data_IF_774579604188
#
_entry.id   IF_774579604188
#
_cell.length_a   1.000
_cell.length_b   1.000
_cell.length_c   1.000
_cell.angle_alpha   90.00
_cell.angle_beta   90.00
_cell.angle_gamma   90.00
#
_symmetry.space_group_name_H-M   'P 1'
#
loop_
_entity.id
_entity.type
_entity.pdbx_description
1 polymer ?
#
# COMPACT_ATOMS: atom_id res chain seq x y z
N UNK A 1 20.11 -4.63 -0.17
CA UNK A 1 21.22 -5.32 -1.25
C UNK A 1 20.35 -6.60 -2.19
N UNK A 2 19.31 -6.96 -1.89
CA UNK A 2 18.47 -8.32 -2.71
C UNK A 2 17.93 -7.40 -3.56
N UNK A 3 17.98 -6.42 -3.90
CA UNK A 3 17.35 -5.39 -5.59
C UNK A 3 17.79 -5.09 -6.39
N UNK A 4 18.84 -4.87 -6.86
CA UNK A 4 19.48 -4.64 -7.57
C UNK A 4 20.14 -5.34 -8.65
N UNK A 5 19.97 -6.60 -8.17
CA UNK A 5 20.39 -8.22 -8.79
C UNK A 5 19.41 -8.96 -9.36
N UNK A 6 18.44 -8.76 -9.08
CA UNK A 6 17.11 -9.24 -9.66
C UNK A 6 16.31 -8.36 -10.63
N UNK A 7 16.66 -7.02 -10.75
CA UNK A 7 16.74 -5.37 -11.89
C UNK A 7 17.48 -5.54 -12.89
N UNK A 8 18.55 -6.42 -13.17
CA UNK A 8 19.51 -6.93 -13.94
C UNK A 8 18.70 -8.47 -14.46
N UNK A 9 18.29 -9.09 -13.95
CA UNK A 9 17.57 -10.18 -14.70
C UNK A 9 16.39 -10.10 -15.34
N UNK A 10 15.38 -8.99 -15.50
CA UNK A 10 14.29 -9.03 -16.73
C UNK A 10 14.98 -7.68 -17.66
N UNK A 11 15.40 -7.61 -18.28
CA UNK A 11 16.06 -6.25 -19.06
C UNK A 11 14.51 -5.54 -19.40
N UNK A 12 13.16 -6.02 -19.36
CA UNK A 12 12.10 -5.13 -19.80
C UNK A 12 11.64 -4.41 -18.56
N UNK A 13 11.65 -4.73 -17.36
CA UNK A 13 11.63 -3.76 -16.10
C UNK A 13 12.87 -3.09 -15.97
N UNK A 14 14.00 -3.31 -16.19
CA UNK A 14 14.80 -2.29 -16.14
C UNK A 14 14.46 -1.19 -17.38
N UNK A 15 14.31 -1.43 -18.61
CA UNK A 15 13.95 -0.38 -19.23
C UNK A 15 13.04 0.61 -19.11
N UNK A 16 12.06 0.02 -18.22
CA UNK A 16 10.50 1.00 -17.67
C UNK A 16 11.13 1.70 -16.62
N UNK A 17 12.11 1.07 -15.56
CA UNK A 17 12.21 1.58 -14.62
C UNK A 17 13.25 3.16 -15.17
N UNK A 18 14.04 3.04 -16.33
CA UNK A 18 14.94 3.47 -16.72
C UNK A 18 14.27 4.92 -16.92
N UNK A 19 12.87 4.92 -18.55
CA UNK A 19 11.90 5.78 -18.40
C UNK A 19 11.25 6.15 -17.71
N UNK A 20 11.03 5.55 -16.26
CA UNK A 20 10.48 6.35 -15.28
C UNK A 20 11.00 7.34 -14.64
N UNK A 21 12.54 6.80 -14.33
CA UNK A 21 13.49 7.94 -13.67
C UNK A 21 13.82 8.88 -14.73
N UNK A 22 14.04 8.80 -16.14
CA UNK A 22 14.07 9.94 -16.78
C UNK A 22 12.71 10.45 -17.19
N UNK A 23 11.43 10.38 -17.28
CA UNK A 23 10.03 11.34 -17.08
C UNK A 23 10.12 11.86 -15.62
N UNK A 24 10.40 11.57 -14.75
CA UNK A 24 10.59 12.13 -13.17
C UNK A 24 11.74 13.41 -13.30
N UNK A 25 12.89 13.08 -14.13
CA UNK A 25 13.50 14.70 -14.08
C UNK A 25 13.55 15.19 -14.94
N UNK A 26 12.87 14.77 -16.05
CA UNK A 26 11.90 15.90 -17.11
C UNK A 26 11.17 16.74 -15.96
N UNK A 27 10.08 15.97 -15.36
CA UNK A 27 9.10 16.81 -14.52
C UNK A 27 9.92 17.69 -13.27
N UNK A 28 11.07 17.17 -12.75
CA UNK A 28 11.64 18.25 -12.16
C UNK A 28 12.26 19.37 -12.86
N UNK A 29 12.86 19.22 -14.28
CA UNK A 29 13.36 20.13 -14.48
C UNK A 29 12.48 21.17 -15.28
N UNK A 30 11.24 20.75 -15.51
CA UNK A 30 10.63 21.09 -16.05
C UNK A 30 9.37 22.16 -14.82
N UNK A 31 9.06 21.35 -13.88
CA UNK A 31 8.51 22.60 -12.47
C UNK A 31 10.14 23.61 -12.51
N UNK A 32 11.32 23.11 -11.87
CA UNK A 32 11.81 24.29 -11.91
C UNK A 32 12.37 25.40 -12.60
N UNK A 33 11.93 25.07 -14.02
CA UNK A 33 11.74 26.21 -15.46
C UNK A 33 11.07 27.48 -14.81
N UNK A 34 9.81 26.79 -14.09
CA UNK A 34 8.36 27.56 -14.53
C UNK A 34 8.49 28.36 -12.53
N UNK A 35 9.02 27.69 -12.33
CA UNK A 35 9.30 28.05 -10.56
C UNK A 35 10.38 29.78 -10.37
N UNK A 36 11.28 29.56 -11.44
CA UNK A 36 11.49 31.27 -11.54
C UNK A 36 10.59 32.19 -12.22
N UNK A 37 9.45 31.93 -11.74
CA UNK A 37 8.49 32.68 -12.64
C UNK A 37 7.95 33.21 -10.89
N UNK A 38 8.54 32.94 -9.79
CA UNK A 38 7.81 33.54 -9.04
C UNK A 38 6.75 32.88 -8.17
N UNK A 39 5.99 31.61 -8.91
CA UNK A 39 4.55 31.13 -8.72
C UNK A 39 4.98 29.71 -8.21
N UNK A 40 4.26 29.18 -8.09
CA UNK A 40 4.66 27.57 -7.73
C UNK A 40 3.17 27.21 -8.96
N UNK A 41 4.05 26.62 -10.10
CA UNK A 41 3.53 25.66 -11.15
C UNK A 41 2.55 24.68 -11.18
N UNK A 42 1.01 25.20 -11.84
CA UNK A 42 0.49 24.74 -12.06
C UNK A 42 0.46 22.88 -12.36
N UNK A 43 -0.15 22.13 -12.17
CA UNK A 43 -0.13 20.67 -12.48
C UNK A 43 -0.54 20.97 -14.42
N UNK A 44 -1.65 21.54 -14.73
CA UNK A 44 -1.48 22.16 -16.72
C UNK A 44 -0.22 22.85 -16.64
N UNK A 45 0.45 23.54 -16.49
CA UNK A 45 1.69 24.36 -16.62
C UNK A 45 2.29 23.24 -17.37
N UNK A 46 3.15 22.49 -16.24
CA UNK A 46 4.01 21.49 -16.06
C UNK A 46 3.44 20.65 -17.33
N UNK A 47 2.22 20.04 -17.44
CA UNK A 47 1.54 18.85 -18.42
C UNK A 47 1.75 19.85 -19.95
N UNK A 48 1.85 20.92 -20.05
CA UNK A 48 2.27 21.69 -21.01
C UNK A 48 3.80 21.53 -21.38
N UNK A 49 4.15 21.59 -20.54
CA UNK A 49 5.53 21.82 -21.10
C UNK A 49 6.61 20.52 -21.22
N UNK A 50 5.64 19.70 -20.60
CA UNK A 50 5.96 18.26 -20.85
C UNK A 50 5.64 17.45 -22.20
N UNK A 51 4.33 17.99 -23.01
CA UNK A 51 3.57 17.32 -24.12
C UNK A 51 2.63 15.99 -23.41
N UNK A 52 2.67 15.83 -22.11
CA UNK A 52 1.70 15.22 -21.20
C UNK A 52 -0.37 15.67 -21.01
N UNK A 53 -0.74 14.97 -20.36
CA UNK A 53 -2.13 15.21 -19.42
C UNK A 53 -1.58 15.56 -18.52
N UNK A 54 -2.39 16.58 -17.27
CA UNK A 54 -2.60 17.12 -16.26
C UNK A 54 -2.72 16.04 -15.44
N UNK A 55 -3.53 14.87 -15.74
CA UNK A 55 -3.54 13.47 -14.77
C UNK A 55 -2.30 12.58 -14.62
N UNK A 56 -1.69 12.53 -16.16
CA UNK A 56 -0.34 12.11 -16.13
C UNK A 56 0.63 12.16 -15.14
N UNK A 57 0.70 13.80 -15.21
CA UNK A 57 1.76 14.88 -14.01
C UNK A 57 1.21 14.37 -12.75
N UNK A 58 -0.01 14.19 -12.20
CA UNK A 58 -0.36 13.56 -10.57
C UNK A 58 -0.10 12.34 -10.55
N UNK A 59 -0.04 11.64 -11.34
CA UNK A 59 0.63 10.19 -11.17
C UNK A 59 2.03 10.39 -10.96
N UNK A 60 2.76 10.75 -11.97
CA UNK A 60 4.21 10.77 -11.86
C UNK A 60 4.76 11.57 -10.39
N UNK A 61 4.04 12.82 -10.15
CA UNK A 61 4.31 13.69 -8.47
C UNK A 61 3.93 12.39 -7.50
N UNK A 62 2.82 12.00 -7.89
CA UNK A 62 2.42 10.56 -6.73
C UNK A 62 3.90 9.66 -6.42
N UNK A 63 4.31 9.22 -7.70
CA UNK A 63 4.63 7.62 -7.95
C UNK A 63 6.54 8.31 -7.31
N UNK A 64 6.47 9.73 -7.70
CA UNK A 64 7.90 10.44 -7.27
C UNK A 64 8.23 10.53 -5.48
N UNK A 65 7.02 10.37 -5.29
CA UNK A 65 7.22 10.75 -3.67
C UNK A 65 8.08 9.83 -3.12
N UNK A 66 8.79 10.12 -2.30
CA UNK A 66 10.00 9.51 -1.26
C UNK A 66 9.13 8.94 -0.16
N UNK A 67 9.09 7.69 -0.06
CA UNK A 67 8.75 7.08 1.04
C UNK A 67 9.28 7.55 2.23
N UNK A 68 8.27 8.45 3.08
CA UNK A 68 8.58 8.86 4.92
C UNK A 68 8.78 8.07 5.85
N UNK A 69 9.73 7.92 6.42
CA UNK A 69 10.26 7.04 7.67
C UNK A 69 8.80 7.24 8.34
N UNK A 70 8.43 5.60 8.94
CA UNK A 70 7.38 5.59 10.45
C UNK A 70 8.59 6.64 11.58
N UNK A 71 9.81 6.48 11.70
CA UNK A 71 10.69 7.03 12.73
C UNK A 71 10.37 8.61 12.94
N UNK A 72 9.80 9.58 11.60
CA UNK A 72 9.81 10.34 11.37
C UNK A 72 9.06 11.14 12.55
N UNK A 73 10.08 11.64 13.39
CA UNK A 73 9.40 12.51 14.94
C UNK A 73 8.21 13.79 14.17
N UNK A 74 6.91 13.17 15.03
CA UNK A 74 6.08 14.25 14.58
C UNK A 74 5.78 14.96 15.92
N UNK A 75 5.21 16.47 16.00
CA UNK A 75 5.01 17.22 17.00
C UNK A 75 6.30 18.29 17.55
N UNK A 76 6.12 18.66 18.85
CA UNK A 76 7.06 19.15 19.28
C UNK A 76 7.79 17.89 20.71
N UNK A 77 7.06 17.48 20.59
CA UNK A 77 7.74 16.17 21.93
C UNK A 77 8.16 15.12 21.59
N UNK A 78 9.32 14.55 21.76
CA UNK A 78 10.18 13.54 20.53
C UNK A 78 9.72 12.67 20.98
N UNK A 79 8.98 12.22 21.85
CA UNK A 79 8.25 10.77 21.86
C UNK A 79 7.04 10.33 20.93
N UNK A 80 6.71 11.19 20.27
CA UNK A 80 5.77 10.47 19.15
C UNK A 80 6.12 10.45 17.64
N UNK A 81 6.04 9.54 17.28
CA UNK A 81 6.36 9.27 15.70
C UNK A 81 5.25 9.11 14.29
N UNK A 82 5.96 9.12 13.35
CA UNK A 82 5.01 9.17 12.15
C UNK A 82 4.20 7.93 12.05
N UNK A 83 4.48 6.89 12.27
CA UNK A 83 4.68 5.59 12.81
C UNK A 83 2.94 5.18 13.63
N UNK A 84 3.48 5.76 14.96
CA UNK A 84 1.97 6.31 15.95
C UNK A 84 0.61 6.32 15.60
N UNK A 85 0.41 6.83 14.64
CA UNK A 85 -0.65 7.90 14.21
C UNK A 85 -1.20 6.65 12.92
N UNK A 86 -0.19 5.71 12.23
CA UNK A 86 -1.11 4.90 11.21
C UNK A 86 -1.55 3.70 11.78
N UNK A 87 -2.98 3.60 11.88
CA UNK A 87 -3.85 2.69 11.59
C UNK A 87 -3.93 1.37 11.06
N UNK A 88 -3.62 0.40 11.93
CA UNK A 88 -3.34 -1.12 10.84
C UNK A 88 -5.32 -1.70 10.73
N UNK A 89 -5.28 -1.34 9.27
CA UNK A 89 -6.42 -1.37 9.19
C UNK A 89 -7.04 -3.25 8.91
N UNK A 90 -5.78 -3.77 8.65
CA UNK A 90 -5.89 -5.10 8.69
C UNK A 90 -6.17 -5.79 10.08
N UNK A 91 -6.20 -5.34 11.28
CA UNK A 91 -5.81 -5.85 12.44
C UNK A 91 -7.91 -6.38 12.56
N UNK A 92 -7.50 -7.42 13.06
CA UNK A 92 -8.85 -8.02 13.90
C UNK A 92 -8.98 -7.25 14.94
N UNK A 93 -10.22 -6.65 14.53
CA UNK A 93 -10.92 -5.99 16.12
C UNK A 93 -10.99 -6.88 17.20
N UNK A 94 -10.71 -6.86 18.74
CA UNK A 94 -11.12 -7.45 19.92
C UNK A 94 -12.17 -8.08 19.70
N UNK A 95 -13.17 -7.53 19.79
CA UNK A 95 -14.77 -7.64 20.44
C UNK A 95 -15.00 -8.49 19.02
N UNK A 96 -14.82 -8.49 17.62
CA UNK A 96 -14.98 -9.20 16.13
C UNK A 96 -13.77 -10.58 16.42
N UNK A 97 -12.56 -10.94 16.75
CA UNK A 97 -12.04 -11.78 17.16
C UNK A 97 -12.68 -12.69 18.08
N UNK A 98 -13.61 -11.94 19.53
CA UNK A 98 -13.81 -12.94 20.21
C UNK A 98 -15.31 -13.13 19.95
N UNK A 99 -15.99 -12.45 19.22
CA UNK A 99 -17.75 -12.90 18.30
C UNK A 99 -16.87 -14.24 17.46
N UNK A 100 -16.24 -14.41 16.68
CA UNK A 100 -15.69 -15.29 15.79
C UNK A 100 -15.30 -16.29 16.77
N UNK A 101 -14.41 -16.40 17.89
CA UNK A 101 -14.18 -17.83 18.85
C UNK A 101 -15.62 -17.92 19.63
N UNK A 102 -16.63 -17.65 19.72
CA UNK A 102 -17.86 -17.81 20.57
C UNK A 102 -18.38 -18.31 20.01
N UNK A 103 -18.44 -17.96 18.55
CA UNK A 103 -19.50 -18.81 17.15
C UNK A 103 -18.76 -19.94 17.47
N UNK A 104 -17.29 -20.09 16.60
CA UNK A 104 -16.73 -21.89 16.16
C UNK A 104 -17.16 -22.49 17.71
N UNK A 105 -17.16 -22.04 18.83
CA UNK A 105 -17.54 -22.98 20.24
C UNK A 105 -18.86 -23.40 20.22
N UNK A 106 -19.64 -22.63 19.32
CA UNK A 106 -21.54 -22.70 19.33
C UNK A 106 -21.23 -23.63 18.23
N UNK A 107 -20.52 -23.90 17.21
CA UNK A 107 -20.66 -24.61 16.19
C UNK A 107 -20.48 -25.92 16.66
N UNK A 108 -19.02 -26.15 17.05
CA UNK A 108 -18.58 -27.63 18.17
C UNK A 108 -19.70 -27.92 18.78
N UNK A 109 -20.45 -27.61 19.71
CA UNK A 109 -21.31 -27.82 20.28
C UNK A 109 -22.32 -28.22 19.77
N UNK A 110 -23.06 -27.10 19.04
CA UNK A 110 -24.24 -28.44 17.72
C UNK A 110 -23.70 -29.32 17.04
N UNK A 111 -22.25 -29.37 16.39
CA UNK A 111 -21.75 -30.61 15.84
C UNK A 111 -21.90 -32.22 16.64
N UNK A 112 -21.34 -31.68 18.10
CA UNK A 112 -21.12 -32.91 18.98
C UNK A 112 -22.51 -33.34 19.32
N UNK A 113 -24.02 -32.74 18.82
CA UNK A 113 -25.36 -33.20 18.94
C UNK A 113 -25.41 -34.30 17.61
N UNK A 114 -24.84 -34.12 16.79
CA UNK A 114 -24.60 -35.54 15.29
C UNK A 114 -24.10 -36.71 15.66
N UNK A 115 -25.03 -37.56 15.02
CA UNK A 115 -23.57 -38.53 15.06
C UNK A 115 -22.24 -38.49 14.83
N UNK A 116 -21.34 -39.14 14.65
CA UNK A 116 -20.16 -39.43 14.23
C UNK A 116 -19.84 -39.39 13.39
N UNK A 117 -20.80 -39.67 12.22
CA UNK A 117 -21.08 -40.09 10.50
C UNK A 117 -21.25 -38.94 9.70
N UNK A 118 -22.71 -37.88 10.45
CA UNK A 118 -23.16 -36.88 10.41
C UNK A 118 -22.04 -35.44 10.22
N UNK A 119 -21.34 -35.57 11.59
CA UNK A 119 -20.45 -34.67 11.95
C UNK A 119 -19.35 -34.62 11.16
N UNK A 120 -18.73 -35.46 10.70
CA UNK A 120 -17.42 -36.26 9.88
C UNK A 120 -18.05 -35.69 8.49
N UNK A 121 -19.26 -35.70 7.67
CA UNK A 121 -19.50 -35.35 6.76
C UNK A 121 -19.50 -33.95 6.97
N UNK A 122 -20.45 -33.23 7.47
CA UNK A 122 -19.80 -31.54 7.64
C UNK A 122 -18.72 -30.84 7.59
N UNK A 123 -17.94 -31.40 8.56
CA UNK A 123 -16.71 -31.18 9.06
C UNK A 123 -15.66 -31.07 7.55
N UNK A 124 -15.40 -32.24 6.72
CA UNK A 124 -15.21 -32.16 5.78
C UNK A 124 -16.11 -31.58 4.76
N UNK A 125 -17.11 -31.13 4.30
CA UNK A 125 -17.49 -30.34 3.43
C UNK A 125 -17.17 -28.95 3.88
N UNK A 126 -17.36 -28.15 4.48
CA UNK A 126 -17.39 -26.85 5.12
C UNK A 126 -16.08 -26.66 5.42
N UNK A 127 -14.87 -28.05 6.18
CA UNK A 127 -13.73 -27.34 6.34
C UNK A 127 -13.38 -27.04 7.71
N UNK A 128 -14.19 -26.96 8.52
CA UNK A 128 -14.31 -26.47 9.56
C UNK A 128 -13.44 -26.83 10.39
N UNK A 129 -12.18 -27.50 10.36
CA UNK A 129 -10.99 -27.46 11.30
C UNK A 129 -9.78 -27.96 10.21
N UNK A 130 -9.72 -27.56 9.09
CA UNK A 130 -8.34 -27.17 8.16
C UNK A 130 -7.98 -25.81 8.53
#
# INVERSE_FOLDING_TARGET
>A
MLTDELLLAIPELKELMEKGKETINKLIRTQRQLLREGREPTDEEIAKGMDITPKRVREIKKISQIPLSLETPIGKEEDSFLGDFIEDVEATAPPDAASFSMLQDQIRKVLHTLDDRERKVIQYRFVIYA
#
